data_IF_155980875416
#
_entry.id   IF_155980875416
#
_cell.length_a   1.000
_cell.length_b   1.000
_cell.length_c   1.000
_cell.angle_alpha   90.00
_cell.angle_beta   90.00
_cell.angle_gamma   90.00
#
_symmetry.space_group_name_H-M   'P 1'
#
loop_
_entity.id
_entity.type
_entity.pdbx_description
1 polymer ?
#
# COMPACT_ATOMS: atom_id res chain seq x y z
N UNK A 1 -15.88 -73.26 48.82
CA UNK A 1 -14.48 -72.50 47.94
C UNK A 1 -15.67 -71.23 46.93
N UNK A 2 -16.83 -71.43 46.63
CA UNK A 2 -17.49 -70.40 45.90
C UNK A 2 -17.74 -69.04 46.39
N UNK A 3 -17.61 -68.85 48.21
CA UNK A 3 -17.69 -67.64 48.50
C UNK A 3 -16.21 -66.81 48.30
N UNK A 4 -15.20 -67.66 48.70
CA UNK A 4 -14.10 -66.64 48.13
C UNK A 4 -13.47 -66.18 46.66
N UNK A 5 -14.14 -67.14 45.53
CA UNK A 5 -14.02 -66.68 44.26
C UNK A 5 -14.72 -65.36 44.47
N UNK A 6 -16.08 -64.67 44.71
CA UNK A 6 -16.84 -63.64 44.85
C UNK A 6 -15.82 -62.59 45.40
N UNK A 7 -15.48 -62.65 46.99
CA UNK A 7 -15.08 -62.05 47.42
C UNK A 7 -13.57 -61.30 46.80
N UNK A 8 -12.67 -62.12 45.76
CA UNK A 8 -11.93 -62.01 44.80
C UNK A 8 -12.37 -60.88 43.41
N UNK A 9 -13.35 -61.38 43.25
CA UNK A 9 -14.19 -60.81 41.77
C UNK A 9 -14.42 -59.29 42.36
N UNK A 10 -15.43 -58.65 43.44
CA UNK A 10 -15.41 -57.71 44.05
C UNK A 10 -15.14 -56.58 44.55
N UNK A 11 -13.09 -57.23 45.10
CA UNK A 11 -12.15 -56.34 44.98
C UNK A 11 -11.16 -56.42 44.02
N UNK A 12 -11.50 -56.74 42.46
CA UNK A 12 -10.88 -56.62 41.52
C UNK A 12 -11.76 -55.57 40.64
N UNK A 13 -12.92 -55.61 40.76
CA UNK A 13 -13.36 -54.39 40.02
C UNK A 13 -13.62 -53.57 40.82
N UNK A 14 -13.38 -52.60 41.85
CA UNK A 14 -13.40 -51.86 42.60
C UNK A 14 -11.66 -50.78 42.93
N UNK A 15 -10.75 -52.14 42.61
CA UNK A 15 -9.52 -51.75 42.13
C UNK A 15 -9.23 -51.24 41.02
N UNK A 16 -9.87 -50.91 39.87
CA UNK A 16 -9.79 -51.40 38.29
C UNK A 16 -10.09 -49.42 38.38
N UNK A 17 -10.08 -48.44 38.93
CA UNK A 17 -11.01 -47.17 38.54
C UNK A 17 -10.28 -46.48 38.86
N UNK A 18 -8.85 -46.32 39.70
CA UNK A 18 -8.05 -45.61 40.10
C UNK A 18 -6.89 -44.77 39.11
N UNK A 19 -7.46 -44.96 37.71
CA UNK A 19 -5.99 -44.31 36.62
C UNK A 19 -6.42 -42.79 37.22
N UNK A 20 -5.41 -42.44 37.16
CA UNK A 20 -5.29 -40.76 37.49
C UNK A 20 -5.78 -39.91 36.06
N UNK A 21 -7.15 -39.16 36.27
CA UNK A 21 -7.08 -38.23 35.31
C UNK A 21 -6.12 -37.27 34.39
N UNK A 22 -6.10 -37.78 33.43
CA UNK A 22 -5.09 -37.18 32.47
C UNK A 22 -4.74 -35.99 32.40
N UNK A 23 -3.67 -35.43 33.21
CA UNK A 23 -3.29 -34.48 32.95
C UNK A 23 -3.81 -33.50 31.89
N UNK A 24 -4.84 -32.83 32.19
CA UNK A 24 -5.44 -31.57 31.22
C UNK A 24 -4.34 -29.97 31.54
N UNK A 25 -4.04 -29.93 30.30
CA UNK A 25 -3.58 -28.47 29.70
C UNK A 25 -4.47 -27.07 30.54
N UNK A 26 -3.73 -26.55 31.28
CA UNK A 26 -4.35 -25.54 31.99
C UNK A 26 -5.13 -24.39 31.00
N UNK A 27 -6.49 -24.26 31.60
CA UNK A 27 -7.73 -23.49 30.77
C UNK A 27 -7.25 -22.26 30.26
N UNK A 28 -6.06 -21.26 30.58
CA UNK A 28 -5.71 -19.99 29.80
C UNK A 28 -4.88 -20.70 28.61
N UNK A 29 -4.62 -21.47 28.60
CA UNK A 29 -3.19 -22.30 27.99
C UNK A 29 -4.18 -22.43 26.38
N UNK A 30 -5.29 -23.54 26.58
CA UNK A 30 -6.64 -23.66 25.99
C UNK A 30 -7.53 -22.68 25.24
N UNK A 31 -8.01 -21.75 26.07
CA UNK A 31 -8.57 -20.65 26.00
C UNK A 31 -7.81 -20.05 26.02
N UNK A 32 -7.83 -18.69 25.52
CA UNK A 32 -6.95 -17.68 25.39
C UNK A 32 -7.79 -16.59 26.29
N UNK A 33 -7.51 -15.88 27.70
CA UNK A 33 -8.39 -14.39 27.74
C UNK A 33 -8.80 -13.37 26.78
N UNK A 34 -9.81 -13.11 27.20
CA UNK A 34 -10.50 -12.23 26.14
C UNK A 34 -10.92 -11.18 26.52
N UNK A 35 -10.43 -10.04 27.03
CA UNK A 35 -10.87 -8.67 26.96
C UNK A 35 -10.19 -7.25 26.42
N UNK A 36 -10.88 -6.63 26.84
CA UNK A 36 -10.74 -5.17 25.75
C UNK A 36 -9.27 -4.37 26.44
N UNK A 37 -8.71 -5.13 27.17
CA UNK A 37 -7.62 -4.30 27.93
C UNK A 37 -6.42 -4.55 27.56
N UNK A 38 -5.91 -5.68 27.24
CA UNK A 38 -4.57 -6.81 26.21
C UNK A 38 -5.22 -7.06 25.20
N UNK A 39 -4.29 -7.32 24.64
CA UNK A 39 -3.51 -8.48 23.28
C UNK A 39 -2.66 -9.59 24.23
N UNK A 40 -3.24 -10.85 23.93
CA UNK A 40 -2.94 -12.09 24.49
C UNK A 40 -2.64 -13.34 23.75
N UNK A 41 -1.38 -13.63 23.97
CA UNK A 41 -0.66 -15.00 23.58
C UNK A 41 -0.43 -16.11 24.24
N UNK A 42 -0.18 -17.44 23.87
CA UNK A 42 0.25 -18.49 24.50
C UNK A 42 1.51 -18.90 23.53
N UNK A 43 2.41 -19.89 24.21
CA UNK A 43 3.05 -20.76 23.59
C UNK A 43 3.53 -21.66 24.80
N UNK A 44 4.29 -23.10 24.00
CA UNK A 44 5.43 -23.97 24.42
C UNK A 44 6.41 -24.18 23.83
N UNK A 45 7.43 -24.10 25.24
CA UNK A 45 8.59 -24.49 24.43
C UNK A 45 9.54 -25.31 25.92
N UNK A 46 10.55 -25.80 25.54
CA UNK A 46 11.33 -26.70 26.65
C UNK A 46 11.96 -25.45 27.50
N UNK A 47 11.90 -24.38 27.68
CA UNK A 47 12.67 -22.90 28.08
C UNK A 47 11.58 -21.73 28.03
N UNK A 48 11.57 -21.20 29.46
CA UNK A 48 11.09 -20.09 29.34
C UNK A 48 11.35 -18.65 28.34
N UNK A 49 12.73 -18.71 27.83
CA UNK A 49 13.06 -17.55 26.88
C UNK A 49 12.72 -18.14 25.26
N UNK A 50 13.03 -19.77 24.85
CA UNK A 50 11.70 -20.03 23.91
C UNK A 50 10.27 -19.59 23.57
N UNK A 51 9.87 -20.01 24.73
CA UNK A 51 8.11 -20.29 25.14
C UNK A 51 7.96 -18.98 25.18
N UNK A 52 8.84 -17.79 25.53
CA UNK A 52 8.71 -16.02 25.60
C UNK A 52 8.40 -15.74 23.73
N UNK A 53 9.32 -15.79 23.07
CA UNK A 53 9.78 -15.53 21.59
C UNK A 53 8.94 -16.56 20.95
N UNK A 54 8.15 -17.26 21.14
CA UNK A 54 7.02 -18.34 20.10
C UNK A 54 6.06 -17.21 20.18
N UNK A 55 5.53 -16.94 21.86
CA UNK A 55 4.52 -16.36 22.73
C UNK A 55 4.13 -14.87 21.76
N UNK A 56 5.47 -14.07 21.77
CA UNK A 56 5.34 -13.38 20.85
C UNK A 56 5.16 -13.37 19.50
N UNK A 57 5.37 -14.14 18.49
CA UNK A 57 5.33 -14.26 17.15
C UNK A 57 4.25 -14.74 16.96
N UNK A 58 3.41 -16.02 17.60
CA UNK A 58 2.00 -15.72 18.34
C UNK A 58 1.10 -14.59 18.59
N UNK A 59 1.57 -13.63 18.98
CA UNK A 59 0.68 -11.95 19.55
C UNK A 59 0.58 -11.53 18.15
N UNK A 60 2.11 -11.34 17.43
CA UNK A 60 2.33 -10.82 16.01
C UNK A 60 0.95 -11.64 15.39
N UNK A 61 0.88 -12.67 15.21
CA UNK A 61 -0.03 -13.36 14.26
C UNK A 61 -1.63 -13.32 14.34
N UNK A 62 -1.63 -13.13 15.52
CA UNK A 62 -3.13 -12.77 16.38
C UNK A 62 -3.35 -11.05 16.29
N UNK A 63 -2.46 -10.65 16.24
CA UNK A 63 -3.00 -8.94 15.59
C UNK A 63 -3.14 -9.32 14.19
N UNK A 64 -1.98 -9.61 13.25
CA UNK A 64 -2.65 -9.77 12.10
C UNK A 64 -3.56 -10.29 11.23
N UNK A 65 -4.64 -11.58 12.01
CA UNK A 65 -5.45 -11.79 11.89
C UNK A 65 -6.73 -11.18 12.24
N UNK A 66 -6.57 -10.09 13.09
CA UNK A 66 -7.76 -9.84 13.82
C UNK A 66 -7.72 -8.53 12.78
N UNK A 67 -6.91 -7.73 12.24
CA UNK A 67 -6.19 -6.80 11.01
C UNK A 67 -6.94 -7.66 9.86
N UNK A 68 -6.64 -8.47 9.43
CA UNK A 68 -6.98 -8.69 7.93
C UNK A 68 -8.50 -9.18 7.94
N UNK A 69 -9.27 -9.86 9.20
CA UNK A 69 -10.70 -9.99 9.73
C UNK A 69 -11.44 -8.65 9.66
N UNK A 70 -10.48 -7.50 9.93
CA UNK A 70 -11.78 -6.42 10.00
C UNK A 70 -11.79 -5.78 8.20
N UNK A 71 -11.16 -6.39 7.21
CA UNK A 71 -11.20 -5.51 5.81
C UNK A 71 -11.96 -6.73 5.38
N UNK A 72 -12.09 -8.05 5.84
CA UNK A 72 -12.90 -9.54 5.49
C UNK A 72 -14.01 -9.56 5.21
N UNK A 73 -15.05 -7.84 5.90
CA UNK A 73 -16.13 -8.18 6.51
C UNK A 73 -17.23 -7.22 5.42
N UNK A 74 -17.94 -8.25 4.47
CA UNK A 74 -18.53 -7.91 3.12
C UNK A 74 -19.04 -6.17 3.43
N UNK A 75 -19.49 -5.48 4.57
CA UNK A 75 -19.90 -4.27 4.73
C UNK A 75 -18.52 -3.09 5.34
N UNK A 76 -17.45 -3.76 4.90
CA UNK A 76 -16.63 -2.78 5.56
C UNK A 76 -16.24 -1.41 4.99
N UNK A 77 -16.12 -0.36 5.46
CA UNK A 77 -16.26 1.00 4.95
C UNK A 77 -15.74 1.14 3.92
N UNK A 78 -14.21 0.98 3.40
CA UNK A 78 -13.22 0.74 2.86
C UNK A 78 -13.66 0.01 1.32
N UNK A 79 -14.41 -0.95 2.01
CA UNK A 79 -14.58 -2.12 0.68
C UNK A 79 -13.52 -2.14 -0.76
N UNK A 80 -12.46 -2.44 -0.25
CA UNK A 80 -11.19 -2.14 -1.54
C UNK A 80 -11.48 -3.59 -1.86
N UNK A 81 -10.35 -2.77 -3.60
CA UNK A 81 -10.53 -3.81 -4.50
C UNK A 81 -9.60 -4.58 -3.93
N UNK A 82 -9.18 -6.11 -4.86
CA UNK A 82 -8.40 -6.87 -4.90
C UNK A 82 -6.61 -6.82 -4.43
N UNK A 83 -6.72 -5.75 -5.13
CA UNK A 83 -4.92 -5.00 -5.71
C UNK A 83 -5.08 -4.38 -4.09
N UNK A 84 -6.06 -3.34 -4.11
CA UNK A 84 -5.56 -2.95 -2.90
C UNK A 84 -5.90 -3.32 -1.30
N UNK A 85 -6.76 -4.42 -1.58
CA UNK A 85 -6.70 -5.30 0.09
C UNK A 85 -5.08 -6.55 -0.08
N UNK A 86 -4.59 -6.88 -1.39
CA UNK A 86 -3.05 -7.37 -1.05
C UNK A 86 -2.40 -6.24 -0.60
N UNK A 87 -2.69 -5.18 -1.18
CA UNK A 87 -1.32 -3.88 -0.34
C UNK A 87 -1.59 -3.85 1.27
N UNK A 88 -3.22 -4.33 1.89
CA UNK A 88 -3.32 -3.79 2.91
C UNK A 88 -3.15 -4.97 3.93
N UNK A 89 -2.93 -6.33 3.62
CA UNK A 89 -2.83 -6.76 3.71
C UNK A 89 -1.26 -7.23 4.29
N UNK A 90 -0.55 -6.76 3.19
CA UNK A 90 1.18 -6.55 3.19
C UNK A 90 1.57 -5.64 4.66
N UNK A 91 0.50 -4.48 4.78
CA UNK A 91 0.92 -3.46 5.23
C UNK A 91 0.25 -3.49 6.58
N UNK A 92 -0.74 -4.76 6.66
CA UNK A 92 -0.90 -5.37 8.04
C UNK A 92 0.05 -6.32 8.76
N UNK A 93 0.72 -6.93 8.16
CA UNK A 93 2.18 -8.10 8.13
C UNK A 93 2.95 -6.75 8.70
N UNK A 94 3.51 -6.06 7.72
CA UNK A 94 4.19 -4.90 8.49
C UNK A 94 4.48 -4.24 9.85
N UNK A 95 3.25 -3.88 9.84
CA UNK A 95 2.36 -2.81 11.09
C UNK A 95 2.66 -3.62 12.16
N UNK A 96 2.45 -5.44 12.25
CA UNK A 96 2.42 -6.23 13.43
C UNK A 96 3.67 -6.77 13.43
N UNK A 97 4.71 -6.90 12.53
CA UNK A 97 5.97 -7.33 12.72
C UNK A 97 7.05 -5.86 13.32
N UNK A 98 6.48 -4.53 13.01
CA UNK A 98 7.54 -3.66 13.62
C UNK A 98 6.65 -2.77 15.28
N UNK A 99 5.83 -3.24 15.03
CA UNK A 99 5.08 -3.28 16.67
C UNK A 99 6.53 -3.56 17.82
N UNK A 100 6.24 -2.01 18.62
CA UNK A 100 7.84 -2.32 19.87
C UNK A 100 7.09 -3.55 20.79
N UNK A 101 7.60 -4.47 20.84
CA UNK A 101 7.43 -5.70 21.90
C UNK A 101 8.17 -5.71 23.61
N UNK A 102 8.11 -4.20 23.55
CA UNK A 102 8.89 -3.91 25.00
C UNK A 102 8.27 -4.58 25.86
N UNK A 103 6.65 -3.91 26.33
CA UNK A 103 6.30 -3.86 27.19
C UNK A 103 5.28 -4.71 27.56
N UNK A 104 5.35 -5.99 26.90
CA UNK A 104 5.27 -7.42 27.13
C UNK A 104 5.24 -8.09 28.51
N UNK A 105 4.02 -8.53 29.35
CA UNK A 105 3.99 -8.99 30.51
C UNK A 105 3.93 -10.23 30.38
N UNK A 106 4.85 -11.26 31.19
CA UNK A 106 4.28 -12.60 31.50
C UNK A 106 3.19 -12.73 32.73
N UNK A 107 2.40 -13.06 31.83
CA UNK A 107 0.74 -13.03 32.95
C UNK A 107 0.66 -14.97 33.89
N UNK A 108 1.16 -15.76 33.11
CA UNK A 108 1.32 -16.95 33.69
C UNK A 108 2.27 -17.64 32.98
N UNK A 109 3.01 -18.93 34.07
CA UNK A 109 3.98 -19.57 33.66
C UNK A 109 3.40 -21.19 34.06
N UNK A 110 3.69 -22.30 33.44
CA UNK A 110 3.32 -23.72 33.88
C UNK A 110 4.21 -24.69 33.39
N UNK A 111 4.92 -25.74 34.59
CA UNK A 111 5.57 -26.98 33.68
C UNK A 111 4.31 -28.15 33.54
N UNK A 112 3.82 -28.21 31.65
CA UNK A 112 3.21 -29.31 31.72
C UNK A 112 3.97 -30.32 30.45
N UNK A 113 3.89 -31.69 30.58
CA UNK A 113 4.26 -32.88 30.08
C UNK A 113 6.13 -32.49 29.63
N UNK A 114 6.78 -31.79 30.61
CA UNK A 114 8.11 -31.49 30.11
C UNK A 114 8.67 -30.08 29.59
N UNK A 115 7.21 -29.19 28.85
CA UNK A 115 7.08 -28.07 28.65
C UNK A 115 6.68 -26.75 29.62
N UNK A 116 7.59 -25.87 29.05
CA UNK A 116 7.05 -24.54 29.74
C UNK A 116 5.67 -23.87 28.97
N UNK A 117 4.47 -23.68 29.79
CA UNK A 117 3.16 -23.49 28.85
C UNK A 117 3.48 -22.01 29.28
N UNK A 118 3.25 -20.65 28.68
CA UNK A 118 3.17 -19.48 28.76
C UNK A 118 2.29 -18.48 28.36
N UNK A 119 1.98 -17.63 28.95
CA UNK A 119 0.78 -16.80 28.42
C UNK A 119 1.37 -15.18 28.66
N UNK A 120 1.54 -14.83 27.54
CA UNK A 120 1.84 -12.74 27.97
C UNK A 120 0.59 -11.91 27.70
N UNK A 121 0.76 -11.18 27.90
CA UNK A 121 -0.06 -9.66 27.53
C UNK A 121 0.50 -8.82 27.30
N UNK A 122 -0.07 -7.93 26.44
CA UNK A 122 0.48 -6.51 26.40
C UNK A 122 -0.80 -5.16 26.41
N UNK A 123 -0.51 -4.28 26.78
CA UNK A 123 -1.74 -3.31 26.94
C UNK A 123 -2.13 -2.59 25.42
N UNK A 124 -3.23 -2.74 24.93
CA UNK A 124 -3.81 -1.92 24.09
C UNK A 124 -3.49 -0.88 23.84
N UNK A 125 -4.03 -0.06 24.92
CA UNK A 125 -3.56 1.46 25.29
C UNK A 125 -2.46 1.93 24.65
N UNK A 126 -1.52 0.98 24.98
CA UNK A 126 0.06 1.76 24.78
C UNK A 126 0.60 1.31 23.12
N UNK A 127 0.14 0.10 22.48
CA UNK A 127 -0.11 0.30 21.29
C UNK A 127 -0.65 1.30 20.46
N UNK A 128 -1.75 1.73 20.94
CA UNK A 128 -2.74 2.32 20.66
C UNK A 128 -2.51 3.88 20.44
N UNK A 129 -1.47 4.58 21.69
CA UNK A 129 -0.87 5.52 21.27
C UNK A 129 0.55 5.72 20.55
N UNK A 130 0.84 4.99 20.73
CA UNK A 130 2.20 4.77 19.32
C UNK A 130 1.96 4.99 18.12
N UNK A 131 0.68 4.27 17.85
CA UNK A 131 0.01 4.53 16.28
C UNK A 131 -0.71 5.61 16.13
N UNK A 132 -1.26 6.11 17.00
CA UNK A 132 -2.72 7.13 16.80
C UNK A 132 -2.07 8.28 16.35
N UNK A 133 -1.10 8.85 17.05
CA UNK A 133 0.07 10.33 17.16
C UNK A 133 0.52 10.43 15.77
N UNK A 134 1.18 9.61 14.58
CA UNK A 134 1.27 9.13 13.77
C UNK A 134 0.40 9.08 12.60
N UNK A 135 -0.76 8.15 12.60
CA UNK A 135 -2.05 7.91 12.10
C UNK A 135 -2.52 9.28 12.31
N UNK A 136 -3.09 9.93 13.29
CA UNK A 136 -3.70 11.70 13.19
C UNK A 136 -3.08 12.87 11.96
N UNK A 137 -1.53 12.71 12.48
CA UNK A 137 -1.19 13.68 11.69
C UNK A 137 -0.91 13.62 10.10
N UNK A 138 -0.88 12.23 10.01
CA UNK A 138 -0.68 11.64 8.33
C UNK A 138 -2.02 11.86 7.55
N UNK A 139 -3.26 11.32 8.36
CA UNK A 139 -5.02 12.06 7.84
C UNK A 139 -4.89 13.24 8.08
N UNK A 140 -4.40 14.22 8.88
CA UNK A 140 -5.20 15.75 9.03
C UNK A 140 -4.15 16.06 7.52
N UNK A 141 -3.02 15.98 7.50
CA UNK A 141 -2.30 16.08 6.76
C UNK A 141 -2.48 15.81 4.89
N UNK A 142 -2.82 14.73 5.02
CA UNK A 142 -3.93 14.06 3.61
C UNK A 142 -5.11 14.61 3.37
N UNK A 143 -5.84 15.22 4.26
CA UNK A 143 -7.35 15.71 4.26
C UNK A 143 -6.60 17.35 3.22
N UNK A 144 -6.30 18.13 4.53
CA UNK A 144 -5.62 19.08 4.39
C UNK A 144 -5.38 19.07 2.59
N UNK A 145 -4.13 18.36 2.50
CA UNK A 145 -4.02 18.48 1.18
C UNK A 145 -4.31 17.79 -0.05
N UNK A 146 -5.64 17.30 0.49
CA UNK A 146 -6.61 16.70 -1.07
C UNK A 146 -7.71 17.95 -0.82
N UNK A 147 -8.30 18.46 0.19
CA UNK A 147 -8.63 19.96 0.17
C UNK A 147 -7.98 20.94 -0.49
N UNK A 148 -6.99 21.24 -0.77
CA UNK A 148 -6.24 22.19 -1.07
C UNK A 148 -6.16 22.36 -2.95
N UNK A 149 -6.19 20.56 -3.02
CA UNK A 149 -5.97 20.47 -4.72
C UNK A 149 -7.68 19.91 -5.16
N UNK A 150 -8.90 19.77 -4.84
CA UNK A 150 -9.88 19.47 -5.11
C UNK A 150 -10.72 20.46 -6.34
N UNK A 151 -10.14 21.46 -6.23
CA UNK A 151 -10.81 22.56 -7.49
C UNK A 151 -9.76 22.29 -8.47
N UNK A 152 -8.70 21.69 -8.52
CA UNK A 152 -8.10 21.69 -10.02
C UNK A 152 -8.50 21.26 -10.93
N UNK A 153 -8.06 21.55 -12.10
CA UNK A 153 -8.09 20.24 -13.41
C UNK A 153 -7.74 19.48 -13.24
N UNK A 154 -8.91 18.47 -13.71
CA UNK A 154 -8.80 16.67 -13.46
C UNK A 154 -6.87 15.83 -13.66
N UNK A 155 -6.39 16.64 -14.47
CA UNK A 155 -4.75 15.61 -14.23
C UNK A 155 -4.29 16.30 -13.34
N UNK A 156 -4.31 17.39 -13.01
CA UNK A 156 -3.34 18.31 -11.77
C UNK A 156 -3.88 17.59 -10.72
N UNK A 157 -5.16 17.14 -10.46
CA UNK A 157 -5.79 16.14 -9.32
C UNK A 157 -5.32 14.40 -9.09
N UNK A 158 -5.33 14.30 -10.49
CA UNK A 158 -4.83 12.73 -10.82
C UNK A 158 -3.14 12.50 -10.21
N UNK A 159 -2.12 13.50 -11.15
CA UNK A 159 -1.03 13.66 -10.13
C UNK A 159 -0.69 13.52 -8.94
N UNK A 160 -1.94 14.45 -8.52
CA UNK A 160 -1.78 15.06 -6.91
C UNK A 160 -2.00 13.80 -6.17
N UNK A 161 -3.11 13.14 -6.23
CA UNK A 161 -3.65 11.71 -5.69
C UNK A 161 -2.45 10.56 -6.15
N UNK A 162 -1.97 10.23 -7.24
CA UNK A 162 -0.91 9.21 -7.30
C UNK A 162 -0.02 8.84 -6.02
N UNK A 163 0.76 10.03 -5.55
CA UNK A 163 1.76 10.22 -4.45
C UNK A 163 1.03 9.12 -3.48
N UNK A 164 -0.20 10.34 -2.76
CA UNK A 164 -1.43 9.69 -2.04
C UNK A 164 -1.46 8.26 -2.00
N UNK A 165 -2.00 7.73 -2.89
CA UNK A 165 -2.50 6.49 -3.10
C UNK A 165 -1.14 5.38 -2.59
N UNK A 166 0.14 5.72 -3.02
CA UNK A 166 0.68 5.25 -2.35
C UNK A 166 1.41 4.61 -0.47
N UNK A 167 0.13 5.82 0.12
CA UNK A 167 -0.11 5.58 1.45
C UNK A 167 -1.27 4.93 1.62
N UNK A 168 -2.62 4.64 0.86
CA UNK A 168 -3.40 4.39 1.07
C UNK A 168 -3.53 2.84 2.31
N UNK A 169 -2.38 1.71 1.67
CA UNK A 169 -2.38 0.49 2.53
C UNK A 169 -1.46 0.73 3.95
N UNK A 170 -0.79 1.53 3.98
CA UNK A 170 -0.74 2.13 5.84
C UNK A 170 -1.22 2.69 6.28
N UNK A 171 -2.16 3.43 5.58
CA UNK A 171 -3.10 4.27 6.77
C UNK A 171 -4.69 3.63 6.48
N UNK A 172 -4.71 2.70 6.00
CA UNK A 172 -6.00 2.01 6.16
C UNK A 172 -5.58 1.00 7.40
N UNK A 173 -4.25 0.33 6.99
CA UNK A 173 -3.88 -0.55 8.05
C UNK A 173 -3.60 -0.24 9.79
N UNK A 174 -3.44 0.80 9.65
CA UNK A 174 -3.14 1.36 10.84
C UNK A 174 -4.83 2.12 11.74
N UNK A 175 -5.08 2.73 10.81
CA UNK A 175 -6.72 3.01 11.12
C UNK A 175 -8.09 2.08 11.50
N UNK A 176 -7.73 0.27 10.85
CA UNK A 176 -7.61 -0.86 11.10
C UNK A 176 -7.47 -1.09 12.80
N UNK A 177 -5.76 -0.60 12.81
CA UNK A 177 -5.37 -1.43 14.31
C UNK A 177 -5.69 -0.28 15.29
N UNK A 178 -5.95 1.41 15.03
CA UNK A 178 -6.74 1.40 16.04
C UNK A 178 -7.92 1.35 16.52
N UNK A 179 -8.98 1.10 15.81
CA UNK A 179 -10.15 0.55 15.98
C UNK A 179 -10.45 -1.25 16.22
N UNK A 180 -9.44 -1.62 16.20
CA UNK A 180 -9.27 -3.36 17.04
C UNK A 180 -8.67 -2.83 18.47
N UNK A 181 -7.63 -1.67 18.63
CA UNK A 181 -7.25 -1.56 19.75
C UNK A 181 -8.02 -0.69 21.03
N UNK A 182 -8.71 -0.02 20.10
CA UNK A 182 -9.94 0.73 21.52
C UNK A 182 -11.01 0.69 20.47
N UNK A 183 -12.14 0.50 21.06
CA UNK A 183 -13.47 0.22 20.78
C UNK A 183 -14.29 1.54 20.92
N UNK A 184 -13.76 2.47 21.68
CA UNK A 184 -14.03 3.76 21.33
C UNK A 184 -13.58 4.55 20.58
N UNK A 185 -12.85 4.09 19.56
CA UNK A 185 -12.04 5.10 18.76
C UNK A 185 -12.88 4.76 17.47
N UNK A 186 -13.69 6.10 16.57
CA UNK A 186 -14.34 6.09 15.69
C UNK A 186 -13.30 6.12 14.24
N UNK A 187 -13.03 5.02 13.68
CA UNK A 187 -12.31 5.53 12.50
C UNK A 187 -12.98 5.39 11.32
N UNK A 188 -14.75 5.70 11.15
CA UNK A 188 -15.91 6.03 10.20
C UNK A 188 -14.95 7.01 9.29
N UNK A 189 -14.70 8.42 9.74
CA UNK A 189 -14.13 9.85 9.19
C UNK A 189 -13.30 9.23 8.03
N UNK A 190 -11.82 8.62 8.87
CA UNK A 190 -10.40 8.29 8.21
C UNK A 190 -10.52 7.06 7.12
N UNK A 191 -11.75 6.32 6.96
CA UNK A 191 -12.20 5.20 5.87
C UNK A 191 -12.86 5.98 4.83
N UNK A 192 -13.67 6.99 5.53
CA UNK A 192 -14.30 7.78 4.17
C UNK A 192 -13.69 8.47 3.54
N UNK A 193 -12.45 9.18 3.67
CA UNK A 193 -11.59 9.99 3.00
C UNK A 193 -10.78 9.25 2.94
N UNK A 194 -10.55 8.10 2.85
CA UNK A 194 -9.48 7.06 2.25
C UNK A 194 -10.37 6.78 1.25
N UNK A 195 -11.58 6.31 1.10
CA UNK A 195 -12.43 5.28 -0.25
C UNK A 195 -12.67 6.55 -0.79
N UNK A 196 -12.83 8.05 -0.31
CA UNK A 196 -13.03 9.36 -1.32
C UNK A 196 -12.01 9.21 -1.89
N UNK A 197 -10.48 8.90 -1.87
CA UNK A 197 -9.64 9.48 -2.64
C UNK A 197 -9.21 8.21 -3.01
N UNK A 198 -9.64 7.08 -3.07
CA UNK A 198 -9.70 6.02 -3.67
C UNK A 198 -10.60 5.56 -5.16
N UNK A 199 -11.75 6.32 -4.67
CA UNK A 199 -13.11 6.76 -5.28
C UNK A 199 -12.74 7.59 -6.64
N UNK A 200 -11.63 8.84 -6.79
CA UNK A 200 -11.51 10.07 -6.72
C UNK A 200 -10.20 9.69 -8.05
N UNK A 201 -9.48 8.59 -7.33
CA UNK A 201 -8.37 8.13 -8.49
C UNK A 201 -8.34 7.20 -9.41
N UNK A 202 -9.11 6.39 -9.25
CA UNK A 202 -9.32 5.42 -9.99
C UNK A 202 -10.53 6.33 -11.07
N UNK A 203 -11.72 7.26 -10.95
CA UNK A 203 -12.20 8.07 -11.86
C UNK A 203 -11.62 8.50 -12.61
N UNK A 204 -10.58 9.24 -12.25
CA UNK A 204 -10.14 10.20 -12.82
C UNK A 204 -8.69 9.45 -13.84
N UNK A 205 -8.16 8.73 -13.34
CA UNK A 205 -6.96 7.37 -14.23
C UNK A 205 -8.07 6.62 -15.21
N UNK A 206 -9.50 6.11 -14.85
CA UNK A 206 -10.12 5.85 -15.95
C UNK A 206 -10.64 6.54 -17.26
N UNK A 207 -11.20 8.44 -16.79
CA UNK A 207 -11.66 9.00 -17.29
C UNK A 207 -11.23 9.81 -18.11
N UNK A 208 -9.60 10.33 -17.47
CA UNK A 208 -8.27 11.12 -18.90
C UNK A 208 -8.40 9.97 -19.66
N UNK A 209 -8.20 10.91 -20.82
CA UNK A 209 -7.70 10.10 -22.25
C UNK A 209 -6.71 11.09 -22.83
N UNK A 210 -5.64 10.64 -23.45
CA UNK A 210 -4.62 11.84 -24.45
C UNK A 210 -5.14 11.64 -25.22
N UNK A 211 -5.15 12.59 -26.44
CA UNK A 211 -4.96 12.55 -27.85
C UNK A 211 -3.60 13.49 -28.04
N UNK A 212 -2.56 12.74 -28.98
CA UNK A 212 -1.63 13.02 -29.17
C UNK A 212 -1.82 13.81 -30.74
N UNK A 213 -1.24 14.95 -31.09
CA UNK A 213 -1.02 15.37 -32.03
C UNK A 213 0.52 15.90 -32.58
N UNK A 214 1.02 15.32 -33.26
CA UNK A 214 2.57 16.18 -33.80
C UNK A 214 2.52 16.99 -35.07
N UNK A 215 3.12 17.92 -35.32
CA UNK A 215 3.88 18.76 -36.53
C UNK A 215 4.71 17.53 -37.11
N UNK A 216 5.37 17.60 -38.36
CA UNK A 216 5.55 16.78 -39.30
C UNK A 216 7.46 16.30 -38.84
N UNK A 217 7.75 17.45 -37.83
CA UNK A 217 9.51 17.30 -37.35
C UNK A 217 9.10 16.88 -36.08
N UNK A 218 8.27 16.45 -35.53
CA UNK A 218 7.93 16.17 -33.97
C UNK A 218 7.64 14.49 -34.03
N UNK A 219 6.86 13.92 -35.34
CA UNK A 219 6.48 12.78 -35.21
C UNK A 219 7.40 11.57 -34.61
N UNK A 220 8.56 11.48 -34.41
CA UNK A 220 9.82 10.77 -34.47
C UNK A 220 9.24 10.92 -32.07
N UNK A 221 8.85 11.88 -32.15
CA UNK A 221 8.62 11.63 -30.51
C UNK A 221 7.75 11.28 -30.49
N UNK A 222 6.38 10.91 -30.70
CA UNK A 222 5.34 10.80 -30.44
C UNK A 222 4.89 9.23 -29.76
N UNK A 223 5.78 8.54 -30.26
CA UNK A 223 5.59 6.83 -29.17
C UNK A 223 6.40 7.24 -27.93
N UNK A 224 7.14 7.89 -28.11
CA UNK A 224 7.81 7.58 -26.66
C UNK A 224 7.10 8.32 -25.51
N UNK A 225 6.63 9.83 -26.37
CA UNK A 225 5.22 9.99 -25.12
C UNK A 225 3.91 8.87 -25.00
N UNK A 226 3.54 8.50 -25.79
CA UNK A 226 2.46 7.63 -25.94
C UNK A 226 2.89 6.88 -24.86
N UNK A 227 3.75 5.85 -25.46
CA UNK A 227 4.24 4.64 -24.18
C UNK A 227 4.53 5.52 -22.62
N UNK A 228 4.98 6.51 -22.55
CA UNK A 228 5.06 7.43 -21.17
C UNK A 228 3.88 7.50 -20.21
N UNK A 229 2.56 8.16 -21.16
CA UNK A 229 1.37 8.54 -20.26
C UNK A 229 0.80 6.53 -20.12
N UNK A 230 0.63 5.94 -21.54
CA UNK A 230 0.22 4.39 -20.60
C UNK A 230 0.79 4.06 -19.39
N UNK A 231 2.28 4.34 -19.45
CA UNK A 231 2.60 3.47 -18.53
C UNK A 231 2.43 4.21 -17.22
N UNK A 232 2.34 5.10 -17.32
CA UNK A 232 1.69 6.03 -16.31
C UNK A 232 0.10 5.87 -15.70
N UNK A 233 -0.54 5.28 -16.47
CA UNK A 233 -2.11 4.55 -16.06
C UNK A 233 -3.05 5.19 -16.43
N UNK A 234 -2.34 5.84 -17.53
CA UNK A 234 -3.83 7.03 -18.51
C UNK A 234 -3.72 6.01 -20.14
N UNK A 235 -5.03 6.28 -20.56
CA UNK A 235 -5.21 5.99 -21.79
C UNK A 235 -4.54 7.49 -22.60
N UNK A 236 -4.22 6.38 -24.31
CA UNK A 236 -3.94 7.55 -25.16
C UNK A 236 -5.25 6.81 -26.38
N UNK A 237 -5.88 7.90 -27.04
CA UNK A 237 -6.44 7.38 -27.88
C UNK A 237 -5.82 7.98 -29.51
N UNK A 238 -6.55 8.36 -30.97
CA UNK A 238 -6.44 8.35 -31.97
C UNK A 238 -7.22 9.59 -32.10
N UNK A 239 -8.41 9.90 -31.50
CA UNK A 239 -9.11 10.39 -31.50
C UNK A 239 -9.56 11.65 -30.15
N UNK A 240 -9.79 12.67 -30.43
CA UNK A 240 -11.07 13.04 -29.02
C UNK A 240 -12.36 11.94 -29.43
N UNK A 241 -12.20 11.98 -27.93
CA UNK A 241 -13.45 11.00 -27.80
C UNK A 241 -14.93 11.14 -26.89
N UNK A 242 -14.40 12.29 -26.12
CA UNK A 242 -15.31 13.27 -25.36
C UNK A 242 -14.81 14.22 -24.95
N UNK A 243 -15.49 14.98 -23.38
CA UNK A 243 -15.24 15.76 -22.53
C UNK A 243 -14.03 16.10 -21.92
N UNK A 244 -13.29 14.79 -21.58
CA UNK A 244 -12.62 14.39 -20.53
C UNK A 244 -11.05 14.47 -21.40
N UNK A 245 -11.05 13.91 -22.88
CA UNK A 245 -10.09 14.13 -23.47
C UNK A 245 -9.04 15.05 -23.49
N UNK A 246 -8.21 15.15 -23.40
CA UNK A 246 -6.57 16.33 -23.09
C UNK A 246 -5.72 16.29 -24.50
N UNK A 247 -5.76 17.63 -25.59
CA UNK A 247 -5.15 16.93 -26.51
C UNK A 247 -3.34 17.58 -26.51
N UNK A 248 -2.72 17.07 -26.57
CA UNK A 248 -1.31 17.16 -26.30
C UNK A 248 -0.80 17.36 -27.77
N UNK A 249 -0.04 18.64 -27.98
CA UNK A 249 0.27 19.45 -29.05
C UNK A 249 1.89 19.27 -29.16
N UNK A 250 2.37 18.09 -29.88
CA UNK A 250 3.81 18.12 -29.51
C UNK A 250 4.43 18.77 -31.06
N UNK A 251 5.20 19.91 -31.08
CA UNK A 251 5.71 21.00 -32.03
C UNK A 251 7.81 21.28 -31.94
N UNK A 252 8.28 20.68 -33.13
CA UNK A 252 9.66 21.15 -32.26
C UNK A 252 10.30 22.03 -34.12
N UNK A 253 11.27 22.56 -33.51
CA UNK A 253 12.32 23.24 -34.61
C UNK A 253 13.78 22.54 -34.37
N UNK A 254 13.81 22.61 -35.66
CA UNK A 254 15.11 21.38 -35.62
C UNK A 254 16.68 22.76 -35.78
N UNK A 255 17.73 23.40 -35.27
CA UNK A 255 18.56 23.91 -35.84
C UNK A 255 19.83 22.98 -35.84
N UNK A 256 20.28 22.47 -37.01
CA UNK A 256 21.66 21.37 -38.03
C UNK A 256 22.99 23.05 -37.76
N UNK A 257 23.95 21.73 -37.37
CA UNK A 257 25.24 22.61 -37.42
C UNK A 257 26.18 21.24 -37.39
N UNK A 258 27.29 22.10 -37.88
CA UNK A 258 28.39 21.36 -37.97
C UNK A 258 29.44 21.34 -36.63
N UNK A 259 29.76 20.60 -36.02
CA UNK A 259 31.29 20.43 -35.07
C UNK A 259 32.14 19.60 -35.30
N UNK A 260 32.85 19.92 -36.02
CA UNK A 260 34.27 19.00 -36.21
C UNK A 260 33.90 17.86 -37.31
N UNK A 261 34.35 16.57 -36.23
CA UNK A 261 33.60 15.40 -37.51
C UNK A 261 32.05 15.20 -37.24
N UNK A 262 31.22 15.93 -36.51
CA UNK A 262 30.10 15.46 -36.22
C UNK A 262 29.34 16.39 -37.39
N UNK A 263 27.96 15.82 -36.95
CA UNK A 263 27.40 16.60 -37.60
C UNK A 263 25.95 16.63 -36.47
N UNK A 264 25.48 17.75 -35.81
CA UNK A 264 24.56 18.14 -34.69
C UNK A 264 23.28 18.50 -34.79
N UNK A 265 22.37 17.95 -34.07
CA UNK A 265 21.16 18.76 -34.41
C UNK A 265 20.72 19.13 -33.05
N UNK A 266 20.18 20.50 -33.02
CA UNK A 266 19.43 20.68 -31.78
C UNK A 266 18.20 21.08 -31.71
N UNK A 267 17.14 20.26 -31.13
CA UNK A 267 15.62 20.16 -31.40
C UNK A 267 15.39 21.52 -29.81
N UNK A 268 14.52 22.00 -30.10
CA UNK A 268 13.77 22.55 -29.37
C UNK A 268 12.24 22.16 -29.42
N UNK A 269 11.77 21.02 -28.51
CA UNK A 269 10.22 20.34 -28.65
C UNK A 269 9.66 21.13 -27.38
N UNK A 270 8.28 21.61 -28.00
CA UNK A 270 7.16 22.31 -27.14
C UNK A 270 6.19 21.11 -26.94
N UNK A 271 5.66 21.08 -25.91
CA UNK A 271 4.59 19.91 -25.51
C UNK A 271 3.37 21.43 -24.91
N UNK A 272 2.24 20.88 -25.21
CA UNK A 272 1.30 21.92 -25.28
C UNK A 272 -0.07 21.14 -25.13
N UNK A 273 -0.72 21.17 -24.38
CA UNK A 273 -1.77 20.67 -23.73
C UNK A 273 -3.18 21.16 -23.52
N UNK A 274 -4.15 21.18 -24.44
CA UNK A 274 -5.48 21.56 -24.27
C UNK A 274 -6.30 20.79 -23.68
N UNK A 275 -7.55 21.38 -23.24
CA UNK A 275 -8.38 21.18 -22.70
C UNK A 275 -9.64 20.49 -24.01
N UNK A 276 -10.72 20.43 -23.19
CA UNK A 276 -11.71 19.97 -24.46
C UNK A 276 -12.48 21.05 -25.32
N UNK A 277 -12.09 22.34 -24.45
CA UNK A 277 -12.48 23.49 -24.82
C UNK A 277 -11.61 24.43 -25.52
N UNK A 278 -10.53 23.32 -25.98
CA UNK A 278 -9.48 24.28 -26.52
C UNK A 278 -8.61 25.42 -25.47
N UNK A 279 -8.26 25.44 -24.56
CA UNK A 279 -8.12 26.31 -23.59
C UNK A 279 -7.04 25.41 -23.73
N UNK A 280 -5.61 26.31 -23.86
CA UNK A 280 -4.61 25.67 -23.10
C UNK A 280 -3.91 25.81 -21.35
N UNK A 281 -3.92 24.46 -20.95
CA UNK A 281 -3.73 24.39 -19.57
C UNK A 281 -2.60 23.84 -19.30
N UNK A 282 -1.59 23.52 -20.07
CA UNK A 282 -0.31 22.93 -19.86
C UNK A 282 0.64 23.61 -20.91
N UNK A 283 1.65 23.68 -21.06
CA UNK A 283 2.93 24.01 -21.63
C UNK A 283 4.81 23.71 -21.07
N UNK A 284 5.08 23.08 -21.91
CA UNK A 284 6.22 22.85 -21.59
C UNK A 284 7.07 22.75 -22.59
N UNK A 285 8.45 23.56 -22.23
CA UNK A 285 9.62 23.02 -23.75
C UNK A 285 11.07 22.59 -23.41
N UNK A 286 11.79 21.66 -24.01
CA UNK A 286 12.72 21.41 -23.93
C UNK A 286 13.82 21.79 -24.82
N UNK A 287 15.08 21.39 -24.56
CA UNK A 287 16.14 21.79 -26.04
C UNK A 287 17.18 19.98 -25.32
N UNK A 288 17.27 19.22 -26.73
CA UNK A 288 17.50 18.45 -26.80
C UNK A 288 18.79 18.60 -27.74
N UNK A 289 19.96 18.38 -27.85
CA UNK A 289 21.29 18.10 -28.92
C UNK A 289 21.71 16.61 -28.96
N UNK A 290 21.39 15.90 -30.41
CA UNK A 290 22.43 14.86 -30.62
C UNK A 290 23.33 14.89 -31.63
N UNK A 291 24.03 13.91 -31.79
CA UNK A 291 25.54 13.77 -32.32
C UNK A 291 25.39 12.78 -33.10
N UNK A 292 25.83 13.14 -34.26
CA UNK A 292 26.54 11.90 -35.32
C UNK A 292 27.51 11.96 -35.91
N UNK A 293 27.94 11.13 -36.39
CA UNK A 293 29.49 11.27 -37.53
C UNK A 293 28.93 10.81 -38.90
N UNK A 294 27.67 10.59 -38.78
CA UNK A 294 27.11 10.16 -40.50
C UNK A 294 26.04 11.46 -40.95
N UNK A 295 24.78 11.67 -40.56
CA UNK A 295 24.47 13.11 -40.67
C UNK A 295 23.76 13.69 -39.49
N UNK A 296 22.75 14.49 -39.93
CA UNK A 296 22.21 15.09 -39.06
C UNK A 296 20.06 14.67 -38.62
N UNK A 297 19.89 13.33 -39.83
CA UNK A 297 18.98 13.08 -39.13
C UNK A 297 19.39 11.79 -38.11
N UNK A 298 20.70 11.11 -38.04
CA UNK A 298 20.86 10.23 -36.98
C UNK A 298 20.85 11.27 -35.80
N UNK A 299 21.70 12.55 -35.79
CA UNK A 299 21.79 13.05 -34.71
C UNK A 299 20.64 13.33 -34.09
N UNK A 300 19.27 13.85 -34.59
CA UNK A 300 17.97 14.01 -34.36
C UNK A 300 17.50 12.65 -33.96
N UNK A 301 17.88 11.54 -34.22
CA UNK A 301 17.51 10.38 -33.77
C UNK A 301 18.14 10.22 -32.09
N UNK A 302 19.16 10.13 -32.11
CA UNK A 302 19.59 10.24 -30.98
C UNK A 302 18.60 11.24 -29.67
N UNK A 303 17.96 11.99 -30.20
CA UNK A 303 17.57 13.10 -29.28
C UNK A 303 16.48 12.31 -28.78
N UNK A 304 15.86 11.02 -29.29
CA UNK A 304 14.76 10.07 -28.68
C UNK A 304 14.94 9.53 -27.30
N UNK A 305 16.78 9.49 -27.68
CA UNK A 305 17.36 8.48 -26.13
C UNK A 305 17.09 9.62 -24.80
N UNK A 306 17.47 11.01 -25.27
CA UNK A 306 17.66 11.44 -24.34
C UNK A 306 16.60 11.87 -24.00
N UNK A 307 15.31 12.28 -24.79
CA UNK A 307 14.13 12.28 -24.30
C UNK A 307 13.40 11.59 -23.19
N UNK A 308 14.10 9.77 -23.44
CA UNK A 308 13.63 9.07 -22.65
C UNK A 308 13.84 8.94 -21.66
N UNK A 309 15.44 9.66 -21.66
CA UNK A 309 15.85 9.63 -20.63
C UNK A 309 15.23 10.67 -19.53
N UNK A 310 14.99 11.52 -19.87
CA UNK A 310 14.19 12.94 -19.16
C UNK A 310 13.02 12.61 -18.79
N UNK A 311 12.36 11.96 -19.64
CA UNK A 311 10.90 11.18 -19.21
C UNK A 311 11.00 10.24 -17.68
N UNK A 312 12.46 9.60 -18.08
CA UNK A 312 12.20 8.93 -16.63
C UNK A 312 13.03 9.49 -15.63
N UNK A 313 13.33 10.14 -15.56
CA UNK A 313 13.93 11.35 -14.65
C UNK A 313 13.16 11.57 -13.99
N UNK A 314 11.88 12.85 -14.65
CA UNK A 314 10.95 13.40 -14.42
C UNK A 314 9.83 12.95 -13.91
N UNK A 315 9.33 12.16 -15.34
CA UNK A 315 8.40 11.76 -14.90
C UNK A 315 7.47 12.45 -15.88
N UNK A 316 6.43 11.22 -16.68
CA UNK A 316 5.82 12.09 -17.57
C UNK A 316 5.10 13.22 -17.57
N UNK A 317 4.22 13.47 -16.37
CA UNK A 317 3.66 14.43 -16.00
C UNK A 317 3.75 16.12 -15.65
N UNK A 318 5.18 15.65 -14.95
CA UNK A 318 6.42 16.50 -15.00
C UNK A 318 6.62 16.78 -16.73
N UNK A 319 7.39 16.34 -17.24
CA UNK A 319 7.73 16.50 -18.60
C UNK A 319 7.21 17.20 -19.71
N UNK A 320 5.53 17.03 -19.20
CA UNK A 320 4.86 18.00 -20.03
C UNK A 320 3.98 19.07 -19.85
N UNK A 321 4.67 19.51 -18.23
CA UNK A 321 4.62 20.60 -17.51
C UNK A 321 3.40 20.63 -16.93
N UNK A 322 2.86 19.11 -15.99
CA UNK A 322 2.33 19.38 -14.95
C UNK A 322 2.05 20.03 -13.16
N UNK A 323 3.23 19.47 -13.09
CA UNK A 323 4.15 19.74 -11.93
C UNK A 323 4.96 20.94 -12.19
N UNK A 324 4.32 21.84 -11.98
CA UNK A 324 5.54 23.24 -12.04
C UNK A 324 5.70 23.63 -10.07
N UNK A 325 7.07 23.43 -10.09
CA UNK A 325 7.35 23.63 -8.36
C UNK A 325 6.55 24.72 -7.79
#
# INVERSE_FOLDING_TARGET
MYKNILFAVIIAIFAGCSAPKPQQAPSWFTNLPKDYKNFYAVAAASDETKAKSIAINELRKNIIKDLDASFSTPNHSLSPSSQMLNEIISANLHLANTLSMRAIKVEKTELFNGQILMLISIQREELFKKINSDLNTKIKRLGQFYSLNKDTIPIKRYVYLKPLMSQYAYLASRTAFAQISISTYNSNNNFRLLKELENEYNNLQTSINFYILSDGNSRVYTKTIKDAIEKDGLSVSNKSKDSHTLKLLISSSTDNTNEYTFNVSKNLVKFTTFDANKNQILFRQHTFIGKSRKNHQDAKEQTIEHINAKVKQLGIFDFIGIQSK
#
